data_IF_335233654980
#
_entry.id   IF_335233654980
#
_cell.length_a   1.000
_cell.length_b   1.000
_cell.length_c   1.000
_cell.angle_alpha   90.00
_cell.angle_beta   90.00
_cell.angle_gamma   90.00
#
_symmetry.space_group_name_H-M   'P 1'
#
loop_
_entity.id
_entity.type
_entity.pdbx_description
1 polymer ?
#
# COMPACT_ATOMS: atom_id res chain seq x y z
N UNK A 1 19.72 0.83 -1.52
CA UNK A 1 18.09 1.83 -0.63
C UNK A 1 17.10 1.47 -1.14
N UNK A 2 16.40 0.90 0.34
CA UNK A 2 14.75 0.75 -0.63
C UNK A 2 14.23 1.85 -1.13
N UNK A 3 13.34 1.56 -1.92
CA UNK A 3 12.70 3.50 -2.27
C UNK A 3 11.66 3.40 -0.50
N UNK A 4 10.65 2.43 -0.50
CA UNK A 4 9.81 2.76 0.74
C UNK A 4 10.13 1.35 2.12
N UNK A 5 9.47 1.58 3.07
CA UNK A 5 9.72 0.46 4.23
C UNK A 5 8.39 -0.19 4.63
N UNK A 6 7.42 0.09 3.87
CA UNK A 6 5.67 -0.03 4.52
C UNK A 6 5.53 -1.04 3.35
N UNK A 7 5.94 -1.17 2.16
CA UNK A 7 5.92 -2.16 1.24
C UNK A 7 5.83 -3.81 1.35
N UNK A 8 6.07 -4.22 2.66
CA UNK A 8 5.91 -5.75 3.05
C UNK A 8 4.60 -5.92 3.54
N UNK A 9 4.82 -4.69 4.40
CA UNK A 9 3.12 -4.29 5.12
C UNK A 9 1.78 -5.01 4.21
N UNK A 10 2.02 -3.64 3.69
CA UNK A 10 0.62 -3.60 2.20
C UNK A 10 0.82 -4.96 1.40
N UNK A 11 1.90 -5.64 1.28
CA UNK A 11 1.97 -6.97 0.39
C UNK A 11 0.90 -8.18 1.49
N UNK A 12 1.18 -7.65 3.05
CA UNK A 12 0.99 -9.07 4.08
C UNK A 12 -0.70 -8.61 4.27
N UNK A 13 -0.71 -7.39 4.05
CA UNK A 13 -2.90 -7.00 3.94
C UNK A 13 -3.62 -7.24 2.82
N UNK A 14 -2.82 -7.01 1.90
CA UNK A 14 -3.42 -7.05 0.77
C UNK A 14 -3.65 -8.79 0.66
N UNK A 15 -2.57 -9.85 0.62
CA UNK A 15 -3.09 -11.05 0.44
C UNK A 15 -4.07 -11.77 1.58
N UNK A 16 -3.74 -11.15 3.35
CA UNK A 16 -4.87 -11.46 4.23
C UNK A 16 -6.48 -11.10 3.29
N UNK A 17 -6.28 -9.73 2.99
CA UNK A 17 -7.74 -9.53 2.11
C UNK A 17 -8.26 -10.25 0.97
N UNK A 18 -7.60 -10.98 0.94
CA UNK A 18 -7.79 -12.37 -0.85
C UNK A 18 -7.60 -10.89 -1.85
N UNK A 19 -6.91 -10.02 -1.97
CA UNK A 19 -6.84 -8.89 -3.18
C UNK A 19 -5.79 -9.05 -4.10
N UNK A 20 -5.84 -9.53 -5.02
CA UNK A 20 -5.09 -9.26 -6.04
C UNK A 20 -4.28 -7.58 -6.31
N UNK A 21 -3.03 -7.69 -7.01
CA UNK A 21 -2.86 -6.06 -7.08
C UNK A 21 -3.86 -5.27 -7.78
N UNK A 22 -3.94 -5.50 -8.47
CA UNK A 22 -5.13 -5.03 -9.51
C UNK A 22 -6.37 -4.62 -8.61
N UNK A 23 -6.58 -5.29 -8.12
CA UNK A 23 -8.01 -4.93 -7.24
C UNK A 23 -7.78 -3.81 -6.63
N UNK A 24 -6.56 -4.37 -5.28
CA UNK A 24 -5.97 -3.05 -4.83
C UNK A 24 -5.97 -1.72 -5.30
N UNK A 25 -5.38 -1.66 -6.55
CA UNK A 25 -5.08 -0.11 -7.41
C UNK A 25 -6.44 0.33 -7.73
N UNK A 26 -7.21 -0.57 -8.12
CA UNK A 26 -8.96 -0.36 -8.10
C UNK A 26 -9.45 0.26 -7.00
N UNK A 27 -9.27 -0.44 -5.64
CA UNK A 27 -9.64 0.12 -4.66
C UNK A 27 -9.44 1.78 -4.33
N UNK A 28 -8.07 1.90 -4.49
CA UNK A 28 -7.38 3.17 -3.76
C UNK A 28 -8.20 4.37 -5.29
N UNK A 29 -8.17 3.56 -5.84
CA UNK A 29 -8.92 4.56 -7.60
C UNK A 29 -9.83 5.18 -6.97
N UNK A 30 -11.04 4.29 -6.37
CA UNK A 30 -12.44 4.60 -6.51
C UNK A 30 -12.45 5.03 -5.07
N UNK A 31 -11.96 4.89 -4.26
CA UNK A 31 -12.23 5.33 -2.71
C UNK A 31 -11.57 6.35 -2.49
N UNK A 32 -10.39 6.68 -2.94
CA UNK A 32 -9.23 8.06 -2.52
C UNK A 32 -8.70 8.67 -3.83
N UNK A 33 -9.26 8.51 -5.31
CA UNK A 33 -8.67 8.91 -6.11
C UNK A 33 -7.30 8.71 -6.61
N UNK A 34 -6.51 7.49 -6.24
CA UNK A 34 -5.33 7.68 -6.41
C UNK A 34 -5.09 6.46 -7.75
N UNK A 35 -4.44 7.06 -8.61
CA UNK A 35 -4.28 6.61 -9.56
C UNK A 35 -2.54 5.70 -9.52
N UNK A 36 -2.98 4.40 -9.30
CA UNK A 36 -1.66 3.47 -9.01
C UNK A 36 -2.25 2.65 -9.99
N UNK A 37 -1.62 1.61 -10.32
CA UNK A 37 -1.66 0.56 -11.91
C UNK A 37 -1.30 -0.72 -10.93
N UNK A 38 -1.72 -2.07 -11.78
CA UNK A 38 -0.66 -3.34 -10.84
C UNK A 38 0.70 -3.33 -10.60
N UNK A 39 1.33 -2.39 -11.67
CA UNK A 39 2.89 -1.99 -11.70
C UNK A 39 3.09 -1.62 -10.75
N UNK A 40 2.71 -0.44 -9.95
CA UNK A 40 3.12 0.30 -9.47
C UNK A 40 3.08 -0.10 -8.08
N UNK A 41 1.73 -1.08 -7.65
CA UNK A 41 1.84 -1.98 -6.84
C UNK A 41 2.72 -2.56 -6.67
N UNK A 42 2.97 -3.25 -7.37
CA UNK A 42 4.22 -4.31 -7.41
C UNK A 42 5.43 -3.85 -6.83
N UNK A 43 5.55 -2.68 -7.35
CA UNK A 43 7.00 -2.18 -7.13
C UNK A 43 7.02 -1.58 -6.20
N UNK A 44 6.21 -0.95 -5.29
CA UNK A 44 5.65 -0.45 -4.03
C UNK A 44 6.11 -1.77 -3.14
N UNK A 45 5.34 -2.87 -3.03
CA UNK A 45 5.52 -3.51 -2.52
C UNK A 45 6.80 -4.96 -2.62
N UNK A 46 7.79 -4.79 -3.56
CA UNK A 46 8.84 -4.31 -3.86
C UNK A 46 10.35 -4.05 -3.34
N UNK A 47 9.61 -3.00 -2.50
CA UNK A 47 9.96 -1.73 -2.12
C UNK A 47 10.90 -0.96 -2.81
N UNK A 48 11.20 -0.87 -4.68
CA UNK A 48 11.30 -0.02 -5.87
C UNK A 48 11.36 1.30 -5.61
N UNK A 49 9.77 1.19 -5.65
CA UNK A 49 9.36 2.59 -5.68
C UNK A 49 8.51 2.95 -4.62
N UNK A 50 8.88 4.26 -4.20
CA UNK A 50 8.78 5.17 -3.36
C UNK A 50 7.27 5.27 -2.91
N UNK A 51 6.65 5.51 -1.58
CA UNK A 51 5.66 5.86 -1.25
C UNK A 51 4.94 7.49 -1.03
N UNK A 52 4.45 7.98 -1.50
CA UNK A 52 3.67 9.45 -1.01
C UNK A 52 3.20 9.65 0.12
N UNK A 53 2.81 10.36 0.98
CA UNK A 53 2.80 10.61 2.05
C UNK A 53 1.06 10.27 1.82
N UNK A 54 0.00 11.00 1.22
CA UNK A 54 -0.90 10.77 0.50
C UNK A 54 -2.02 9.27 0.06
N UNK A 55 -0.84 8.14 -0.28
CA UNK A 55 -0.72 7.10 -0.54
C UNK A 55 -0.60 6.40 0.77
N UNK A 56 0.14 6.79 1.33
CA UNK A 56 0.52 5.91 2.83
C UNK A 56 -0.65 5.80 3.77
N UNK A 57 -1.29 7.21 3.52
CA UNK A 57 -2.65 7.40 3.97
C UNK A 57 -3.79 6.80 3.79
N UNK A 58 -3.79 6.45 2.33
CA UNK A 58 -4.48 5.69 1.72
C UNK A 58 -5.03 4.40 1.91
N UNK A 59 -3.35 3.66 1.98
CA UNK A 59 -3.38 2.08 2.39
C UNK A 59 -3.68 1.83 3.82
N UNK A 60 -3.35 2.68 4.64
CA UNK A 60 -3.70 2.59 6.02
C UNK A 60 -4.97 2.55 6.21
N UNK A 61 -5.94 3.31 5.35
CA UNK A 61 -7.96 3.29 5.26
C UNK A 61 -8.52 2.21 4.60
N UNK A 62 -7.80 2.19 3.45
CA UNK A 62 -8.00 0.65 2.57
C UNK A 62 -7.74 -0.59 3.96
N UNK A 63 -6.89 -0.55 4.42
CA UNK A 63 -6.83 -1.65 5.19
C UNK A 63 -7.35 -1.54 6.93
N UNK A 64 -7.98 -0.64 6.96
CA UNK A 64 -8.63 -0.33 8.65
C UNK A 64 -7.13 -0.12 9.51
N UNK A 65 -6.08 0.34 9.27
CA UNK A 65 -4.73 0.46 10.10
C UNK A 65 -4.36 1.90 10.10
N UNK A 66 -3.45 1.67 11.21
CA UNK A 66 -2.46 3.16 11.65
C UNK A 66 -1.14 3.42 10.13
N UNK A 67 -0.99 4.53 9.95
CA UNK A 67 -0.04 4.57 9.40
C UNK A 67 1.53 4.20 9.65
N UNK A 68 1.65 4.28 11.32
CA UNK A 68 2.52 3.73 12.12
C UNK A 68 2.58 2.40 11.83
N UNK A 69 1.31 1.62 12.26
CA UNK A 69 1.76 0.25 11.45
C UNK A 69 2.34 -0.23 9.89
N UNK A 70 1.81 0.96 9.32
CA UNK A 70 2.56 0.31 8.21
C UNK A 70 4.36 0.70 7.89
N UNK A 71 4.15 1.60 8.55
CA UNK A 71 5.94 2.28 8.89
C UNK A 71 6.93 1.19 10.14
N UNK A 72 5.74 0.21 10.64
CA UNK A 72 6.53 -0.47 11.54
C UNK A 72 7.30 0.23 12.76
N UNK A 73 6.38 1.29 13.29
CA UNK A 73 6.10 2.25 14.33
C UNK A 73 5.44 1.02 15.66
N UNK A 74 4.31 0.29 15.18
CA UNK A 74 3.56 0.14 16.52
C UNK A 74 4.37 -0.92 17.67
N UNK A 75 4.58 -0.97 18.33
CA UNK A 75 4.71 -2.42 19.47
C UNK A 75 4.59 -3.39 19.35
#
# INVERSE_FOLDING_TARGET
MKANICGNKIRELRVQNKMDQVELAAELSVEYDIKLDQSDISEIERRVRGVKDFELLAFAKTFNVSTDFLLGLDE
#
